data_IF_588946554030
#
_entry.id   IF_588946554030
#
_cell.length_a   1.000
_cell.length_b   1.000
_cell.length_c   1.000
_cell.angle_alpha   90.00
_cell.angle_beta   90.00
_cell.angle_gamma   90.00
#
_symmetry.space_group_name_H-M   'P 1'
#
loop_
_entity.id
_entity.type
_entity.pdbx_description
1 polymer ?
#
# COMPACT_ATOMS: atom_id res chain seq x y z
N UNK A 1 -2.95 1.45 -19.82
CA UNK A 1 -3.29 1.62 -18.69
C UNK A 1 -4.26 2.66 -18.25
N UNK A 2 -5.11 2.41 -17.72
CA UNK A 2 -6.31 3.65 -16.51
C UNK A 2 -5.98 3.75 -15.59
N UNK A 3 -5.78 4.79 -15.06
CA UNK A 3 -5.38 5.07 -13.43
C UNK A 3 -6.69 4.39 -12.72
N UNK A 4 -7.88 4.33 -13.02
CA UNK A 4 -8.81 3.23 -12.25
C UNK A 4 -9.12 2.06 -12.55
N UNK A 5 -9.54 1.01 -12.02
CA UNK A 5 -9.98 -0.01 -12.12
C UNK A 5 -11.27 -0.35 -11.55
N UNK A 6 -12.27 -1.33 -12.17
CA UNK A 6 -12.98 -2.37 -11.63
C UNK A 6 -13.15 -3.13 -10.94
N UNK A 7 -11.44 -3.70 -10.68
CA UNK A 7 -11.09 -5.10 -10.05
C UNK A 7 -10.62 -4.93 -8.84
N UNK A 8 -11.24 -5.26 -7.97
CA UNK A 8 -10.58 -5.06 -6.73
C UNK A 8 -10.03 -6.26 -6.04
N UNK A 9 -8.53 -7.15 -5.46
CA UNK A 9 -8.30 -8.21 -5.02
C UNK A 9 -8.32 -7.82 -3.29
N UNK A 10 -9.29 -8.39 -2.65
CA UNK A 10 -8.94 -8.46 -1.18
C UNK A 10 -8.58 -9.84 -0.35
N UNK A 11 -7.85 -9.97 0.58
CA UNK A 11 -7.53 -10.77 1.59
C UNK A 11 -8.50 -10.66 2.83
N UNK A 12 -9.29 -12.06 3.00
CA UNK A 12 -10.26 -12.25 4.16
C UNK A 12 -9.53 -12.63 5.68
N UNK A 13 -9.44 -11.53 6.66
CA UNK A 13 -8.89 -11.80 7.75
C UNK A 13 -9.36 -12.88 8.41
N UNK A 14 -8.46 -14.07 9.11
CA UNK A 14 -8.80 -14.84 9.79
C UNK A 14 -8.22 -14.81 11.56
N UNK A 15 -7.22 -14.03 11.60
CA UNK A 15 -6.87 -13.58 12.75
C UNK A 15 -6.01 -11.88 13.09
N UNK A 16 -6.92 -11.44 11.89
CA UNK A 16 -6.53 -9.74 12.26
C UNK A 16 -6.79 -9.15 13.86
N UNK A 17 -5.60 -8.59 14.01
CA UNK A 17 -5.29 -7.77 15.53
C UNK A 17 -3.73 -6.73 15.32
N UNK A 18 -3.55 -6.26 16.14
CA UNK A 18 -2.56 -5.26 16.12
C UNK A 18 -0.88 -6.24 16.04
N UNK A 19 -0.26 -6.01 14.87
CA UNK A 19 1.09 -6.75 15.02
C UNK A 19 2.39 -6.24 15.75
N UNK A 20 2.69 -7.18 16.46
CA UNK A 20 3.88 -6.65 17.16
C UNK A 20 5.00 -6.61 16.15
N UNK A 21 5.86 -6.58 15.13
CA UNK A 21 6.72 -6.30 14.27
C UNK A 21 6.04 -5.25 13.93
N UNK A 22 5.16 -5.20 13.37
CA UNK A 22 4.65 -4.09 12.60
C UNK A 22 4.80 -2.13 13.36
N UNK A 23 4.45 -2.72 15.02
CA UNK A 23 4.10 -1.84 15.88
C UNK A 23 5.61 -0.72 16.01
N UNK A 24 6.62 -1.18 16.22
CA UNK A 24 7.65 -0.60 16.14
C UNK A 24 7.76 0.71 15.52
N UNK A 25 7.39 0.78 14.20
CA UNK A 25 7.59 1.98 12.76
C UNK A 25 6.50 2.01 12.77
N UNK A 26 5.17 1.76 12.57
CA UNK A 26 3.55 1.85 12.61
C UNK A 26 3.30 2.83 13.81
N UNK A 27 3.16 3.92 13.95
CA UNK A 27 2.42 4.50 14.87
C UNK A 27 0.91 4.86 14.33
N UNK A 28 0.10 4.47 14.19
CA UNK A 28 -0.99 4.57 13.79
C UNK A 28 -1.90 3.52 14.20
N UNK A 29 -1.50 2.12 14.44
CA UNK A 29 -1.65 1.25 15.02
C UNK A 29 -2.14 1.54 16.63
N UNK A 30 -3.48 1.13 17.01
CA UNK A 30 -3.60 0.99 18.59
C UNK A 30 -4.59 0.10 19.02
N UNK A 31 -4.10 -0.32 20.47
CA UNK A 31 -4.72 -1.31 21.20
C UNK A 31 -6.22 -0.64 21.37
N UNK A 32 -7.19 -1.48 21.70
CA UNK A 32 -8.30 -1.31 21.62
C UNK A 32 -8.72 -2.37 22.81
N UNK A 33 -8.45 -1.41 24.01
CA UNK A 33 -7.98 -2.17 25.50
C UNK A 33 -9.29 -2.92 25.84
N UNK A 34 -10.58 -2.70 25.46
CA UNK A 34 -11.96 -3.13 25.57
C UNK A 34 -11.84 -4.96 24.83
N UNK A 35 -10.88 -4.81 23.60
CA UNK A 35 -11.54 -6.02 22.95
C UNK A 35 -10.10 -6.96 22.77
N UNK A 36 -10.65 -8.50 23.22
CA UNK A 36 -9.62 -9.70 22.52
C UNK A 36 -9.51 -9.59 21.55
N UNK A 37 -8.38 -10.73 20.81
CA UNK A 37 -8.01 -10.53 19.58
C UNK A 37 -8.87 -11.19 18.98
N UNK A 38 -9.72 -11.96 19.47
CA UNK A 38 -11.03 -12.77 18.59
C UNK A 38 -12.40 -11.67 18.34
N UNK A 39 -12.38 -11.05 19.03
CA UNK A 39 -14.03 -10.15 19.51
C UNK A 39 -12.78 -8.67 18.09
N UNK A 40 -11.81 -8.98 17.94
CA UNK A 40 -11.17 -7.76 17.09
C UNK A 40 -11.40 -8.40 15.82
N UNK A 41 -10.68 -9.62 15.80
CA UNK A 41 -11.14 -10.18 14.56
C UNK A 41 -12.31 -10.41 13.70
N UNK A 42 -13.26 -10.77 14.27
CA UNK A 42 -14.88 -11.23 14.54
C UNK A 42 -15.19 -9.69 14.09
N UNK A 43 -14.62 -8.44 14.48
CA UNK A 43 -15.25 -6.82 14.28
C UNK A 43 -14.85 -6.62 12.59
N UNK A 44 -13.52 -7.20 12.32
CA UNK A 44 -12.58 -6.52 11.24
C UNK A 44 -13.03 -7.10 9.94
N UNK A 45 -14.10 -9.02 10.00
CA UNK A 45 -14.56 -9.38 9.13
C UNK A 45 -15.92 -9.05 9.20
N UNK A 46 -17.10 -8.57 9.77
CA UNK A 46 -17.85 -7.60 9.86
C UNK A 46 -17.72 -6.50 8.99
N UNK A 47 -16.96 -5.85 9.11
CA UNK A 47 -16.33 -4.86 8.37
C UNK A 47 -16.19 -4.92 7.05
N UNK A 48 -15.03 -5.79 6.60
CA UNK A 48 -14.55 -6.13 5.53
C UNK A 48 -15.85 -6.82 4.46
N UNK A 49 -17.26 -7.66 5.08
CA UNK A 49 -18.01 -7.77 4.14
C UNK A 49 -19.14 -7.04 4.15
N UNK A 50 -19.30 -5.92 4.86
CA UNK A 50 -19.70 -5.10 4.44
C UNK A 50 -19.31 -4.10 3.70
N UNK A 51 -17.99 -3.73 3.53
CA UNK A 51 -16.91 -3.38 2.18
C UNK A 51 -17.30 -4.11 1.18
N UNK A 52 -16.88 -5.21 0.93
CA UNK A 52 -17.08 -6.16 0.19
C UNK A 52 -18.42 -6.07 -0.78
N UNK A 53 -19.54 -6.32 0.54
CA UNK A 53 -21.12 -6.20 -0.64
C UNK A 53 -21.68 -4.80 -1.11
N UNK A 54 -20.80 -3.54 -0.29
CA UNK A 54 -21.16 -2.34 -0.89
C UNK A 54 -20.28 -1.84 -1.99
N UNK A 55 -18.65 -3.03 -2.61
CA UNK A 55 -18.05 -1.94 -3.66
C UNK A 55 -19.26 -3.81 -4.69
N UNK A 56 -19.22 -4.20 -4.06
CA UNK A 56 -20.37 -5.66 -5.45
C UNK A 56 -21.45 -4.86 -6.01
N UNK A 57 -22.08 -3.97 -4.89
CA UNK A 57 -23.66 -3.36 -4.94
C UNK A 57 -23.77 -2.30 -6.14
N UNK A 58 -22.13 -1.85 -6.17
CA UNK A 58 -22.24 -0.57 -6.50
C UNK A 58 -21.34 -1.11 -8.21
N UNK A 59 -21.23 -2.31 -8.57
CA UNK A 59 -20.53 -3.22 -9.99
C UNK A 59 -19.12 -3.09 -10.36
N UNK A 60 -18.31 -3.27 -8.51
CA UNK A 60 -16.92 -3.69 -8.44
C UNK A 60 -16.89 -5.01 -8.98
N UNK A 61 -15.92 -5.55 -9.30
CA UNK A 61 -15.82 -6.96 -9.30
C UNK A 61 -14.53 -7.13 -8.29
N UNK A 62 -15.50 -7.91 -6.69
CA UNK A 62 -14.82 -8.16 -5.90
C UNK A 62 -14.23 -9.66 -6.08
N UNK A 63 -12.59 -9.79 -5.93
CA UNK A 63 -12.07 -11.21 -5.67
C UNK A 63 -11.84 -10.87 -4.10
N UNK A 64 -11.93 -12.11 -3.45
CA UNK A 64 -11.57 -12.67 -2.19
C UNK A 64 -11.46 -13.48 -2.33
N UNK A 65 -10.43 -13.96 -1.57
CA UNK A 65 -9.48 -14.90 -1.05
C UNK A 65 -9.39 -14.86 0.81
N UNK A 66 -9.58 -16.02 0.82
CA UNK A 66 -9.45 -16.13 2.68
C UNK A 66 -8.01 -16.30 2.81
N UNK A 67 -7.44 -15.90 3.86
CA UNK A 67 -6.63 -16.19 4.38
C UNK A 67 -6.20 -17.30 5.51
N UNK A 68 -5.23 -18.45 5.39
CA UNK A 68 -5.05 -19.64 5.87
C UNK A 68 -4.04 -19.34 7.56
N UNK A 69 -4.32 -20.30 8.22
CA UNK A 69 -3.83 -20.42 9.73
C UNK A 69 -2.07 -21.52 9.24
N UNK A 70 -2.09 -21.38 8.35
CA UNK A 70 -0.75 -21.97 8.61
C UNK A 70 0.72 -20.83 9.06
N UNK A 71 0.65 -19.81 9.05
CA UNK A 71 1.39 -19.02 9.58
C UNK A 71 0.26 -17.50 10.56
N UNK A 72 1.57 -17.49 11.23
CA UNK A 72 0.67 -15.93 11.61
C UNK A 72 1.00 -14.73 11.43
N UNK A 73 -0.01 -14.18 10.57
CA UNK A 73 0.04 -12.86 9.74
C UNK A 73 -1.08 -12.19 9.67
N UNK A 74 -1.14 -11.54 11.48
CA UNK A 74 -2.32 -10.80 11.30
C UNK A 74 -2.21 -9.55 10.36
N UNK A 75 -1.86 -8.69 9.54
CA UNK A 75 -1.51 -8.12 8.78
C UNK A 75 -1.78 -8.79 7.49
N UNK A 76 -2.29 -9.88 7.28
CA UNK A 76 -2.93 -10.55 5.66
C UNK A 76 -4.18 -9.91 4.90
N UNK A 77 -4.74 -9.03 5.84
CA UNK A 77 -5.78 -7.97 4.60
C UNK A 77 -5.69 -7.49 3.84
N UNK A 78 -4.25 -7.02 3.78
CA UNK A 78 -3.43 -6.00 3.26
C UNK A 78 -2.30 -6.40 1.98
N UNK A 79 -3.04 -6.84 0.94
CA UNK A 79 -2.27 -7.64 -0.01
C UNK A 79 -0.90 -6.74 -0.64
N UNK A 80 -1.90 -5.26 -1.01
CA UNK A 80 -1.09 -4.33 -1.37
C UNK A 80 0.88 -3.84 -1.32
N UNK A 81 0.77 -4.26 0.21
CA UNK A 81 2.23 -4.68 0.79
C UNK A 81 3.26 -5.62 0.16
N UNK A 82 2.61 -6.72 -0.37
CA UNK A 82 3.21 -7.93 -0.80
C UNK A 82 3.28 -8.12 -2.87
N UNK A 83 2.01 -8.07 -3.59
CA UNK A 83 2.28 -7.78 -4.64
C UNK A 83 1.36 -6.78 -5.06
N UNK A 84 1.83 -6.51 -6.68
CA UNK A 84 0.61 -5.62 -7.54
C UNK A 84 0.95 -6.08 -8.49
N UNK A 85 -0.13 -5.53 -9.21
CA UNK A 85 -0.46 -5.89 -10.81
C UNK A 85 -0.50 -4.65 -11.80
N UNK A 86 -0.08 -5.00 -13.35
CA UNK A 86 0.09 -4.10 -13.98
C UNK A 86 -0.27 -4.80 -15.42
N UNK A 87 -0.07 -3.93 -16.51
CA UNK A 87 -0.67 -3.89 -17.68
C UNK A 87 0.21 -5.44 -18.28
N UNK A 88 -0.54 -5.94 -19.71
CA UNK A 88 0.56 -6.74 -19.95
C UNK A 88 0.17 -8.13 -18.81
N UNK A 89 -0.50 -8.51 -17.97
CA UNK A 89 -0.09 -9.22 -17.20
C UNK A 89 0.76 -9.45 -16.33
N UNK A 90 1.57 -8.36 -16.26
CA UNK A 90 2.67 -8.24 -14.95
C UNK A 90 2.60 -7.91 -13.92
N UNK A 91 3.02 -8.93 -12.62
CA UNK A 91 3.06 -8.94 -11.37
C UNK A 91 4.42 -8.49 -11.00
N UNK A 92 4.43 -7.82 -9.98
CA UNK A 92 5.63 -7.58 -9.20
C UNK A 92 5.25 -8.38 -7.25
N UNK A 93 6.08 -9.06 -7.04
CA UNK A 93 6.43 -9.44 -6.01
C UNK A 93 7.55 -8.82 -4.91
N UNK A 94 6.94 -8.45 -3.60
CA UNK A 94 8.20 -7.23 -3.22
C UNK A 94 8.11 -7.78 -1.75
N UNK A 95 9.74 -6.69 -1.15
CA UNK A 95 10.21 -7.39 -0.18
C UNK A 95 9.63 -6.83 1.04
N UNK A 96 9.59 -6.76 1.97
CA UNK A 96 9.00 -6.88 3.67
C UNK A 96 9.49 -6.71 4.22
N UNK A 97 9.49 -5.83 5.29
CA UNK A 97 10.40 -5.16 6.22
C UNK A 97 9.99 -6.27 7.56
N UNK A 98 8.65 -6.68 7.86
CA UNK A 98 8.49 -7.41 9.17
C UNK A 98 8.94 -8.71 8.57
N UNK A 99 9.62 -9.45 9.12
CA UNK A 99 9.50 -11.04 9.03
C UNK A 99 8.28 -11.97 8.90
N UNK A 100 7.41 -11.66 9.75
CA UNK A 100 6.05 -12.56 9.79
C UNK A 100 4.99 -12.02 8.43
N UNK A 101 5.12 -10.59 8.16
CA UNK A 101 4.70 -10.57 6.52
C UNK A 101 5.42 -11.04 5.21
N UNK A 102 6.23 -11.63 5.43
CA UNK A 102 6.84 -12.49 4.10
C UNK A 102 6.10 -13.61 4.01
N UNK A 103 5.58 -14.13 5.30
CA UNK A 103 4.88 -15.53 5.09
C UNK A 103 3.23 -14.93 4.62
N UNK A 104 2.60 -13.71 4.58
CA UNK A 104 1.69 -13.11 3.87
C UNK A 104 1.79 -13.17 1.69
N UNK A 105 2.96 -13.77 2.00
CA UNK A 105 3.13 -13.81 -0.05
C UNK A 105 2.39 -15.45 -0.13
N UNK A 106 1.62 -15.37 -1.23
CA UNK A 106 0.49 -16.83 -1.25
C UNK A 106 0.62 -16.81 -2.91
N UNK A 107 0.76 -18.24 -3.53
CA UNK A 107 0.83 -18.26 -5.09
C UNK A 107 -0.71 -19.29 -5.13
N UNK A 108 -1.73 -19.39 -3.83
CA UNK A 108 -3.16 -19.60 -4.41
C UNK A 108 -3.77 -17.89 -4.70
N UNK A 109 -3.08 -17.17 -4.19
CA UNK A 109 -3.83 -15.95 -4.65
C UNK A 109 -4.01 -15.62 -6.36
N UNK A 110 -2.65 -15.62 -6.98
CA UNK A 110 -2.09 -16.18 -8.09
C UNK A 110 -3.44 -16.99 -9.17
N UNK A 111 -3.55 -17.78 -8.54
CA UNK A 111 -4.67 -18.91 -9.27
C UNK A 111 -5.95 -18.89 -8.88
N UNK A 112 -6.29 -17.58 -7.95
CA UNK A 112 -7.39 -17.17 -7.72
C UNK A 112 -8.05 -15.99 -8.85
N UNK A 113 -6.78 -15.11 -9.31
CA UNK A 113 -7.08 -14.35 -10.23
C UNK A 113 -7.26 -14.92 -11.61
N UNK A 114 -6.06 -16.04 -12.07
CA UNK A 114 -6.84 -16.78 -13.36
C UNK A 114 -7.77 -17.79 -13.69
N UNK A 115 -8.17 -17.89 -12.04
CA UNK A 115 -9.61 -18.44 -12.10
C UNK A 115 -10.54 -17.95 -12.83
N UNK A 116 -10.66 -16.17 -11.65
CA UNK A 116 -11.36 -14.99 -12.37
C UNK A 116 -10.69 -14.59 -13.58
N UNK A 117 -10.18 -15.04 -14.45
CA UNK A 117 -10.00 -14.78 -15.85
C UNK A 117 -8.95 -13.76 -15.97
N UNK A 118 -8.05 -13.31 -15.16
CA UNK A 118 -6.94 -12.41 -15.22
C UNK A 118 -5.80 -13.42 -15.97
N UNK A 119 -4.97 -12.62 -16.54
CA UNK A 119 -3.96 -13.37 -17.27
C UNK A 119 -2.33 -12.59 -16.89
N UNK A 120 -1.68 -13.79 -16.55
CA UNK A 120 -0.83 -13.20 -15.53
C UNK A 120 0.64 -13.56 -16.81
N UNK A 121 1.65 -12.53 -16.96
CA UNK A 121 2.47 -12.99 -18.24
C UNK A 121 3.73 -13.27 -17.60
N UNK A 122 4.26 -12.58 -16.75
CA UNK A 122 5.63 -12.22 -15.98
C UNK A 122 5.68 -11.81 -14.04
N UNK A 123 6.34 -12.47 -14.02
CA UNK A 123 6.43 -11.95 -12.32
C UNK A 123 7.56 -11.52 -12.33
N UNK A 124 7.83 -9.95 -11.75
CA UNK A 124 8.85 -9.64 -11.25
C UNK A 124 9.28 -9.29 -10.00
N UNK A 125 9.74 -9.92 -9.60
CA UNK A 125 10.20 -10.94 -7.95
C UNK A 125 11.58 -10.17 -7.53
N UNK A 126 10.89 -9.33 -6.38
CA UNK A 126 12.19 -8.42 -5.88
C UNK A 126 12.47 -8.76 -4.12
N UNK A 127 11.98 -10.29 -4.24
CA UNK A 127 12.12 -10.74 -2.74
C UNK A 127 13.36 -10.63 -2.29
N UNK A 128 14.35 -11.24 -3.00
CA UNK A 128 15.61 -11.71 -2.58
C UNK A 128 16.59 -10.15 -2.22
N UNK A 129 15.56 -8.67 -2.16
CA UNK A 129 16.72 -8.15 -1.82
C UNK A 129 16.62 -8.06 0.05
N UNK A 130 15.67 -8.87 0.28
CA UNK A 130 15.66 -9.00 2.07
C UNK A 130 16.66 -9.66 2.81
N UNK A 131 17.70 -10.43 1.78
CA UNK A 131 19.07 -11.27 2.35
C UNK A 131 19.80 -9.76 2.60
N UNK A 132 19.52 -8.93 2.27
CA UNK A 132 20.41 -7.55 2.48
C UNK A 132 20.16 -6.57 2.81
N UNK A 133 19.09 -6.35 3.71
CA UNK A 133 18.10 -6.13 4.82
C UNK A 133 17.50 -4.63 3.50
N UNK A 134 17.16 -4.58 2.26
CA UNK A 134 16.50 -3.88 1.50
C UNK A 134 14.70 -3.91 1.40
N UNK A 135 13.96 -3.15 1.30
CA UNK A 135 12.20 -3.29 1.26
C UNK A 135 12.39 -2.06 0.67
N UNK A 136 10.62 -2.61 -0.13
CA UNK A 136 9.81 -1.86 -0.98
C UNK A 136 8.00 -2.36 -0.31
N UNK A 137 7.63 -2.43 0.14
CA UNK A 137 6.38 -2.61 0.88
C UNK A 137 5.50 -2.43 -0.47
N UNK A 138 5.20 -2.58 -1.81
CA UNK A 138 4.62 -2.66 -2.70
C UNK A 138 3.62 -1.27 -2.50
N UNK A 139 2.43 -1.40 -3.25
CA UNK A 139 1.59 -0.21 -3.39
C UNK A 139 0.93 0.61 -2.49
N UNK A 140 1.87 0.17 -0.98
CA UNK A 140 1.31 0.79 0.13
C UNK A 140 2.51 1.74 0.28
N UNK A 141 3.91 1.70 -0.56
CA UNK A 141 5.16 2.61 -0.43
C UNK A 141 5.04 3.62 -1.67
N UNK A 142 4.69 2.99 -2.91
CA UNK A 142 4.34 3.02 -3.39
C UNK A 142 3.05 3.95 -4.68
N UNK A 143 2.90 4.90 -4.72
CA UNK A 143 1.55 5.78 -5.17
C UNK A 143 1.84 6.01 -6.70
N UNK A 144 1.47 4.81 -7.70
CA UNK A 144 1.88 4.92 -8.98
C UNK A 144 0.16 6.03 -9.82
N UNK A 145 0.83 6.97 -10.35
CA UNK A 145 0.47 7.48 -11.38
C UNK A 145 0.59 7.10 -12.69
N UNK A 146 -0.95 6.23 -12.73
CA UNK A 146 -0.15 5.25 -14.35
C UNK A 146 -0.44 5.78 -15.27
N UNK A 147 -1.05 6.72 -15.32
CA UNK A 147 -1.04 7.34 -16.80
C UNK A 147 0.38 8.54 -17.67
N UNK A 148 0.65 9.37 -15.93
CA UNK A 148 1.87 10.11 -16.07
C UNK A 148 3.28 8.79 -16.18
N UNK A 149 3.53 7.71 -16.17
CA UNK A 149 4.19 6.93 -16.04
C UNK A 149 5.34 7.59 -14.35
N UNK A 150 4.56 8.23 -13.33
CA UNK A 150 5.15 8.29 -12.30
C UNK A 150 4.96 7.41 -11.10
N UNK A 151 6.08 7.26 -10.16
CA UNK A 151 5.85 6.35 -9.11
C UNK A 151 6.28 7.88 -7.78
N UNK A 152 5.34 7.87 -7.07
CA UNK A 152 5.58 8.58 -5.91
C UNK A 152 5.38 8.18 -4.78
N UNK A 153 6.91 8.21 -4.01
CA UNK A 153 7.62 6.97 -2.89
C UNK A 153 8.02 7.96 -1.71
N UNK A 154 7.64 7.76 -0.77
CA UNK A 154 7.90 8.75 1.06
C UNK A 154 9.50 7.55 1.11
N UNK A 155 10.57 7.86 1.14
CA UNK A 155 11.18 6.96 2.09
C UNK A 155 11.26 6.92 3.20
N UNK A 156 11.55 5.43 3.75
CA UNK A 156 11.30 5.07 5.63
C UNK A 156 11.71 3.23 5.16
N UNK A 157 11.93 2.85 6.56
CA UNK A 157 12.15 2.02 6.54
C UNK A 157 11.53 0.70 6.44
N UNK A 158 10.23 0.92 5.14
CA UNK A 158 9.93 -0.05 4.35
C UNK A 158 9.87 0.09 2.91
N UNK A 159 10.67 0.86 2.45
CA UNK A 159 10.78 2.21 1.32
C UNK A 159 12.14 2.63 0.74
N UNK A 160 12.68 1.40 0.41
CA UNK A 160 14.65 1.22 -0.12
C UNK A 160 14.36 2.43 -1.45
N UNK A 161 15.56 3.30 -1.91
CA UNK A 161 15.36 4.28 -2.77
C UNK A 161 16.14 3.30 -4.24
N UNK A 162 16.81 2.36 -3.89
CA UNK A 162 17.64 2.03 -4.98
C UNK A 162 16.98 0.74 -5.87
N UNK A 163 16.05 0.16 -4.64
CA UNK A 163 15.12 -0.48 -5.16
C UNK A 163 13.47 -0.31 -5.85
N UNK A 164 13.28 1.48 -5.06
CA UNK A 164 12.43 1.66 -5.97
C UNK A 164 12.58 2.17 -7.30
N UNK A 165 14.33 2.11 -7.47
CA UNK A 165 14.73 3.04 -9.23
C UNK A 165 14.64 1.80 -9.78
N UNK A 166 14.59 0.60 -9.43
CA UNK A 166 14.87 -0.77 -9.76
C UNK A 166 13.34 -0.96 -10.57
N UNK A 167 12.67 -1.02 -9.81
CA UNK A 167 10.85 -1.17 -10.05
C UNK A 167 10.73 0.19 -11.21
N UNK A 168 11.11 1.14 -11.04
CA UNK A 168 10.72 2.25 -11.93
C UNK A 168 11.57 2.02 -13.20
N UNK A 169 12.87 1.42 -13.63
CA UNK A 169 13.41 0.35 -14.46
C UNK A 169 12.58 -0.03 -15.20
N UNK A 170 12.36 -1.89 -14.21
CA UNK A 170 11.51 -2.57 -15.08
C UNK A 170 10.04 -2.67 -15.58
N UNK A 171 9.57 -1.10 -14.63
CA UNK A 171 7.85 -0.99 -14.98
C UNK A 171 7.82 0.88 -15.87
N UNK A 172 8.89 1.08 -16.18
CA UNK A 172 9.19 1.83 -17.06
C UNK A 172 8.33 3.63 -16.73
N UNK A 173 8.31 3.34 -14.77
CA UNK A 173 8.34 4.57 -14.08
C UNK A 173 9.24 5.83 -14.42
N UNK A 174 8.70 7.25 -13.71
CA UNK A 174 9.56 8.30 -13.66
C UNK A 174 9.60 7.90 -11.56
N UNK A 175 10.52 7.70 -11.17
CA UNK A 175 10.47 7.80 -9.35
C UNK A 175 10.37 9.46 -9.04
N UNK A 176 9.33 9.55 -8.33
CA UNK A 176 9.44 11.18 -7.50
C UNK A 176 9.63 10.61 -6.33
N UNK A 177 10.76 10.39 -5.84
CA UNK A 177 11.65 10.68 -4.28
C UNK A 177 11.54 11.54 -3.58
N UNK A 178 11.10 11.60 -2.04
CA UNK A 178 10.76 12.44 -1.17
C UNK A 178 10.64 11.67 0.10
N UNK A 179 11.30 12.46 0.98
CA UNK A 179 10.67 12.38 3.02
C UNK A 179 9.37 12.60 3.20
N UNK A 180 8.63 12.25 3.95
CA UNK A 180 7.45 12.16 4.51
C UNK A 180 7.16 11.80 5.74
N UNK A 181 7.27 12.84 7.38
CA UNK A 181 7.10 12.29 8.85
C UNK A 181 5.85 12.94 9.09
N UNK A 182 5.37 12.71 10.07
CA UNK A 182 4.47 12.62 10.96
C UNK A 182 4.58 12.89 12.17
N UNK A 183 3.71 14.05 12.88
CA UNK A 183 3.73 14.83 14.39
C UNK A 183 3.73 13.30 15.34
N UNK A 184 4.72 12.90 16.16
CA UNK A 184 4.19 11.81 16.75
C UNK A 184 4.84 12.55 18.50
N UNK A 185 3.84 13.22 19.11
CA UNK A 185 4.08 13.36 20.80
C UNK A 185 4.94 15.15 20.03
N UNK A 186 6.25 14.77 20.29
CA UNK A 186 6.99 16.32 19.60
C UNK A 186 7.61 16.21 18.79
N UNK A 187 7.52 15.29 18.02
CA UNK A 187 8.63 14.35 17.54
C UNK A 187 8.14 14.42 16.01
N UNK A 188 8.99 14.46 15.03
CA UNK A 188 8.56 14.41 13.38
C UNK A 188 8.96 12.98 12.95
N UNK A 189 8.58 11.95 13.15
CA UNK A 189 8.71 10.51 12.52
C UNK A 189 7.96 10.22 11.28
N UNK A 190 9.02 9.23 10.78
CA UNK A 190 8.74 9.44 9.15
C UNK A 190 7.04 8.31 9.26
N UNK A 191 6.45 8.85 7.92
CA UNK A 191 5.71 8.07 7.85
C UNK A 191 5.76 6.39 6.45
N UNK A 192 5.27 5.58 7.52
CA UNK A 192 6.02 4.26 7.21
C UNK A 192 5.51 4.10 5.33
N UNK A 193 4.45 4.48 5.17
CA UNK A 193 3.91 3.91 3.66
C UNK A 193 3.51 5.15 2.97
N UNK A 194 4.01 5.56 2.06
CA UNK A 194 3.00 6.39 0.98
C UNK A 194 2.23 6.69 0.96
N UNK A 195 1.46 5.65 0.81
CA UNK A 195 -0.29 5.90 0.07
C UNK A 195 -1.03 6.00 1.93
N UNK A 196 -0.54 6.42 3.04
CA UNK A 196 -1.36 6.13 4.39
C UNK A 196 -1.35 8.43 4.04
N UNK A 197 -0.34 9.03 3.18
CA UNK A 197 -0.62 10.42 3.02
C UNK A 197 -0.96 11.16 1.97
N UNK A 198 -1.19 10.14 1.04
CA UNK A 198 -1.39 10.57 -0.51
C UNK A 198 -1.54 9.27 -0.98
N UNK A 199 -2.91 9.74 -2.24
CA UNK A 199 -3.32 8.77 -3.66
C UNK A 199 -3.33 9.87 -4.54
N UNK A 200 -3.63 9.08 -5.81
CA UNK A 200 -3.65 9.86 -7.29
C UNK A 200 -4.60 9.18 -8.37
N UNK A 201 -5.71 10.16 -8.11
CA UNK A 201 -6.62 9.76 -9.20
C UNK A 201 -6.29 10.35 -10.49
N UNK A 202 -7.79 10.35 -11.68
CA UNK A 202 -7.61 10.77 -12.34
C UNK A 202 -7.27 11.90 -12.71
N UNK A 203 -7.58 12.88 -12.32
CA UNK A 203 -7.71 14.42 -12.31
C UNK A 203 -6.75 15.07 -11.19
N UNK A 204 -6.99 14.23 -9.93
CA UNK A 204 -6.93 14.91 -8.60
C UNK A 204 -5.67 14.43 -7.82
N UNK A 205 -4.90 14.90 -6.83
CA UNK A 205 -4.24 13.69 -6.16
C UNK A 205 -4.61 14.35 -4.36
N UNK A 206 -4.52 13.52 -3.31
CA UNK A 206 -4.89 13.90 -2.38
C UNK A 206 -3.52 13.65 -1.74
N UNK A 207 -3.34 14.89 -0.59
CA UNK A 207 -1.59 14.69 -0.47
C UNK A 207 -1.85 15.45 0.74
N UNK A 208 -0.66 14.65 1.87
CA UNK A 208 -0.71 16.04 2.89
C UNK A 208 0.57 16.66 2.60
N UNK A 209 0.41 18.01 2.41
CA UNK A 209 1.81 18.60 1.57
C UNK A 209 2.84 19.05 3.23
N UNK A 210 1.92 19.21 4.51
CA UNK A 210 2.65 19.26 5.33
C UNK A 210 3.55 18.46 6.34
N UNK A 211 3.03 16.65 5.46
CA UNK A 211 4.43 15.82 6.11
C UNK A 211 5.77 16.07 4.95
N UNK A 212 5.55 16.48 4.43
CA UNK A 212 6.71 16.60 3.40
C UNK A 212 7.80 17.74 4.01
N UNK A 213 8.46 17.60 4.99
CA UNK A 213 9.51 18.81 5.62
C UNK A 213 10.15 19.59 5.05
N UNK A 214 10.92 19.07 3.50
CA UNK A 214 11.92 19.56 3.01
C UNK A 214 10.93 20.50 2.05
N UNK A 215 10.92 21.80 1.87
CA UNK A 215 10.54 22.85 0.84
C UNK A 215 10.96 22.27 -0.20
N UNK A 216 12.10 21.95 -0.86
CA UNK A 216 12.34 21.71 -1.65
C UNK A 216 11.78 20.27 -2.36
N UNK A 217 11.74 19.30 -1.95
CA UNK A 217 10.80 18.20 -1.80
C UNK A 217 9.27 17.94 -2.39
N UNK A 218 8.80 19.03 -1.48
CA UNK A 218 7.61 19.46 -1.29
C UNK A 218 7.22 20.56 -2.59
N UNK A 219 8.09 21.40 -2.92
CA UNK A 219 7.95 21.73 -4.14
C UNK A 219 7.86 20.76 -5.58
N UNK A 220 8.83 20.07 -5.99
CA UNK A 220 8.91 18.96 -6.51
C UNK A 220 7.86 18.09 -6.68
N UNK A 221 7.07 17.83 -5.29
CA UNK A 221 6.05 16.45 -5.84
C UNK A 221 4.88 17.70 -6.40
N UNK A 222 4.45 18.75 -5.59
CA UNK A 222 3.53 19.77 -6.34
C UNK A 222 3.89 20.27 -7.82
N UNK A 223 5.00 20.29 -7.69
CA UNK A 223 5.21 20.87 -8.93
C UNK A 223 5.21 19.57 -10.64
N UNK A 224 5.46 18.39 -10.46
CA UNK A 224 4.69 17.03 -10.79
C UNK A 224 3.65 16.80 -10.60
N UNK A 225 3.20 17.07 -9.94
CA UNK A 225 1.32 17.07 -10.09
C UNK A 225 0.69 17.68 -10.53
N UNK A 226 0.71 19.31 -10.72
CA UNK A 226 0.60 20.34 -11.46
C UNK A 226 0.97 20.34 -12.66
N UNK A 227 2.19 19.86 -13.25
CA UNK A 227 2.90 19.75 -14.60
C UNK A 227 1.65 18.44 -15.51
N UNK A 228 1.31 17.70 -14.37
CA UNK A 228 0.49 16.86 -15.46
C UNK A 228 -1.01 16.81 -15.16
N UNK A 229 -1.46 18.09 -14.88
CA UNK A 229 -2.75 18.63 -14.31
C UNK A 229 -3.47 18.01 -13.68
N UNK A 230 -2.88 17.93 -12.09
CA UNK A 230 -3.88 17.07 -11.07
C UNK A 230 -4.25 18.54 -10.32
N UNK A 231 -5.52 18.19 -10.05
CA UNK A 231 -5.63 19.49 -8.88
C UNK A 231 -5.48 18.84 -7.97
N UNK A 232 -4.91 19.10 -6.83
CA UNK A 232 -4.06 18.94 -5.38
C UNK A 232 -4.96 19.12 -4.49
N UNK A 233 -5.48 17.89 -3.83
CA UNK A 233 -6.62 18.19 -2.67
C UNK A 233 -5.72 18.22 -1.40
N UNK A 234 -5.27 19.19 -0.98
CA UNK A 234 -4.28 19.43 0.37
C UNK A 234 -5.05 18.87 1.54
N UNK A 235 -4.65 17.76 2.29
CA UNK A 235 -5.49 17.31 3.62
C UNK A 235 -4.09 17.30 4.89
N UNK A 236 -5.08 17.34 6.34
CA UNK A 236 -4.37 17.70 7.09
C UNK A 236 -3.54 16.72 8.00
N UNK A 237 -2.43 16.60 8.64
CA UNK A 237 -2.20 15.15 9.26
C UNK A 237 -2.90 14.70 10.66
N UNK A 238 -4.45 15.56 10.76
CA UNK A 238 -4.87 15.02 11.22
C UNK A 238 -5.99 14.45 10.33
N UNK A 239 -6.00 14.65 9.67
CA UNK A 239 -6.79 13.73 8.18
C UNK A 239 -5.91 12.44 7.84
N UNK A 240 -4.82 12.30 7.77
CA UNK A 240 -4.15 11.66 7.51
C UNK A 240 -4.58 10.51 8.79
N UNK A 241 -3.81 10.49 9.82
CA UNK A 241 -4.50 10.07 10.71
C UNK A 241 -5.53 9.42 11.03
N UNK A 242 -6.45 9.43 10.33
CA UNK A 242 -8.02 9.18 10.05
C UNK A 242 -8.00 8.41 8.73
N UNK A 243 -6.64 7.96 8.17
CA UNK A 243 -6.48 7.38 7.33
C UNK A 243 -7.29 8.12 5.78
N UNK A 244 -7.71 8.99 5.75
CA UNK A 244 -7.94 10.40 4.30
C UNK A 244 -6.85 10.68 3.01
N UNK A 245 -6.08 10.05 3.28
CA UNK A 245 -4.94 9.77 2.02
C UNK A 245 -5.01 9.18 1.17
#
# INVERSE_FOLDING_TARGET
MNQTTNSILMIRPIAFRMNEQTAVNNYYQKVIDELDSDQVNARAQQEFDAYVEKLRGIGVNVIVVSDTDDYDTPDSIFPNNWISFHDHGHVALFPMFAENRRYERREDVLYALEDAGFYIDHIFDYRNAEDEGLFLEGTGSLVLDRINRKAYCALSPRADEELLIEFCEDFEYTPIVFTANQSVGKERLPIYHTNVMMCVGETFAVICLDSIDDKKERKNVVTQLKSDGKEIVDISEDQVKKFAG
#
